data_IF_471981507065
#
_entry.id   IF_471981507065
#
_cell.length_a   1.000
_cell.length_b   1.000
_cell.length_c   1.000
_cell.angle_alpha   90.00
_cell.angle_beta   90.00
_cell.angle_gamma   90.00
#
_symmetry.space_group_name_H-M   'P 1'
#
loop_
_entity.id
_entity.type
_entity.pdbx_description
1 polymer ?
#
# COMPACT_ATOMS: atom_id res chain seq x y z
N UNK A 1 3.80 8.09 -1.36
CA UNK A 1 2.55 8.20 -1.10
C UNK A 1 2.14 7.22 -1.91
N UNK A 2 1.41 5.89 -1.43
CA UNK A 2 0.83 5.05 -1.83
C UNK A 2 -0.90 4.50 -1.74
N UNK A 3 -1.68 4.21 -2.52
CA UNK A 3 -2.96 4.38 -2.26
C UNK A 3 -3.21 2.83 -1.66
N UNK A 4 -2.56 2.00 -1.85
CA UNK A 4 -3.23 0.82 -0.92
C UNK A 4 -1.55 -0.24 -0.36
N UNK A 5 -1.46 -0.36 0.52
CA UNK A 5 -0.44 -0.88 1.02
C UNK A 5 -0.80 -2.56 1.66
N UNK A 6 -0.64 -3.31 1.03
CA UNK A 6 -0.62 -4.82 1.03
C UNK A 6 -0.14 -5.11 2.24
N UNK A 7 1.51 -6.10 1.42
CA UNK A 7 2.40 -6.27 2.24
C UNK A 7 3.23 -5.37 3.05
N UNK A 8 3.38 -4.00 2.44
CA UNK A 8 4.49 -2.97 3.12
C UNK A 8 6.04 -2.80 2.01
N UNK A 9 5.60 -3.72 1.19
CA UNK A 9 7.37 -4.46 0.04
C UNK A 9 7.50 -3.43 -0.52
N UNK A 10 6.24 -2.80 -1.16
CA UNK A 10 7.04 -1.46 -2.07
C UNK A 10 6.97 -0.23 -1.65
N UNK A 11 6.23 -0.10 -0.36
CA UNK A 11 6.47 1.31 0.36
C UNK A 11 8.10 1.43 1.29
N UNK A 12 8.60 -0.10 1.77
CA UNK A 12 9.87 -0.51 2.27
C UNK A 12 10.87 -0.02 1.43
N UNK A 13 10.79 -0.45 -0.01
CA UNK A 13 11.79 -0.14 -0.96
C UNK A 13 12.09 0.94 -0.87
N UNK A 14 11.02 1.91 -1.20
CA UNK A 14 10.76 3.08 -1.49
C UNK A 14 12.09 3.91 -0.43
N UNK A 15 11.43 3.41 0.41
CA UNK A 15 12.00 4.35 1.78
C UNK A 15 13.37 4.03 1.95
N UNK A 16 13.66 2.62 1.78
CA UNK A 16 14.87 2.24 1.71
C UNK A 16 16.11 3.28 0.54
N UNK A 17 15.01 3.61 -0.74
CA UNK A 17 16.20 4.76 -1.30
C UNK A 17 16.20 5.73 -0.89
N UNK A 18 15.48 6.29 0.03
CA UNK A 18 15.30 7.60 0.30
C UNK A 18 16.47 7.70 1.38
N UNK A 19 16.58 7.00 2.51
CA UNK A 19 17.30 6.77 3.17
C UNK A 19 18.75 6.54 2.53
N UNK A 20 18.99 5.64 1.78
CA UNK A 20 20.50 5.24 0.92
C UNK A 20 20.85 6.65 0.51
N UNK A 21 20.00 7.75 -0.06
CA UNK A 21 20.41 9.14 -0.54
C UNK A 21 20.29 9.58 0.97
N UNK A 22 20.46 9.75 2.03
CA UNK A 22 21.08 10.56 3.36
C UNK A 22 19.41 11.08 3.71
N UNK A 23 18.23 10.81 3.45
CA UNK A 23 17.03 11.25 3.75
C UNK A 23 16.73 10.97 5.42
N UNK A 24 16.49 11.63 6.41
CA UNK A 24 16.91 11.10 8.02
C UNK A 24 15.50 10.53 8.09
N UNK A 25 14.95 9.05 8.41
CA UNK A 25 14.36 8.47 8.55
C UNK A 25 12.84 8.57 9.33
N UNK A 26 13.13 9.76 10.43
CA UNK A 26 11.79 10.28 10.93
C UNK A 26 11.55 11.39 10.11
N UNK A 27 12.26 11.82 8.89
CA UNK A 27 11.40 13.42 8.09
C UNK A 27 10.75 12.52 6.81
N UNK A 28 10.68 11.10 7.05
CA UNK A 28 9.74 10.08 6.11
C UNK A 28 8.71 9.86 6.62
N UNK A 29 7.30 10.27 6.05
CA UNK A 29 6.05 10.30 5.92
C UNK A 29 5.10 9.09 4.98
N UNK A 30 5.04 8.22 5.14
CA UNK A 30 4.23 7.40 4.57
C UNK A 30 2.66 7.92 4.51
N UNK A 31 2.36 8.23 3.28
CA UNK A 31 0.70 8.34 3.40
C UNK A 31 0.08 7.40 2.71
N UNK A 32 -1.11 6.86 2.85
CA UNK A 32 -1.77 5.81 2.48
C UNK A 32 -3.48 6.00 2.35
N UNK A 33 -4.23 5.80 1.73
CA UNK A 33 -5.72 5.28 2.13
C UNK A 33 -5.99 4.22 2.64
N UNK A 34 -5.52 2.97 2.35
CA UNK A 34 -5.66 1.78 2.78
C UNK A 34 -4.19 0.87 3.12
N UNK A 35 -4.74 0.26 4.41
CA UNK A 35 -2.96 -0.38 4.57
C UNK A 35 -3.81 -2.18 5.18
N UNK A 36 -3.32 -2.85 5.21
CA UNK A 36 -3.35 -4.50 5.72
C UNK A 36 -2.53 -4.63 7.19
N UNK A 37 -2.99 -4.85 7.97
CA UNK A 37 -2.74 -5.05 9.27
C UNK A 37 -0.89 -5.27 9.18
N UNK A 38 -0.83 -6.42 8.09
CA UNK A 38 0.48 -6.99 7.84
C UNK A 38 1.55 -5.97 7.41
N UNK A 39 0.75 -4.73 6.43
CA UNK A 39 1.64 -4.11 5.86
C UNK A 39 2.06 -2.81 7.28
N UNK A 40 1.10 -2.48 7.60
CA UNK A 40 1.65 -1.43 8.91
C UNK A 40 2.88 -2.13 9.90
N UNK A 41 2.39 -3.31 10.40
CA UNK A 41 3.34 -4.11 11.10
C UNK A 41 5.15 -4.25 10.38
N UNK A 42 5.13 -4.43 8.91
CA UNK A 42 5.85 -4.90 8.42
C UNK A 42 7.10 -3.07 8.32
N UNK A 43 6.17 -2.41 7.61
CA UNK A 43 6.53 -1.25 7.55
C UNK A 43 7.41 -0.03 8.98
N UNK A 44 6.45 -0.48 9.98
CA UNK A 44 6.85 0.46 11.47
C UNK A 44 7.79 -0.86 12.10
N UNK A 45 7.62 -2.18 11.82
CA UNK A 45 9.40 -2.26 12.01
C UNK A 45 10.37 -2.52 11.23
N UNK A 46 10.23 -2.38 10.08
CA UNK A 46 11.42 -1.84 9.46
C UNK A 46 12.05 -0.22 9.53
N UNK A 47 11.28 0.89 9.92
CA UNK A 47 11.57 2.07 9.92
C UNK A 47 10.37 2.79 11.01
N UNK A 48 11.10 2.33 11.66
CA UNK A 48 10.50 2.28 13.39
C UNK A 48 10.12 4.07 13.77
N UNK A 49 11.59 5.04 13.05
CA UNK A 49 10.89 6.24 13.34
C UNK A 49 9.82 7.32 12.07
N UNK A 50 9.92 6.19 11.08
CA UNK A 50 8.96 7.14 9.85
C UNK A 50 7.70 7.12 10.60
N UNK A 51 6.79 8.38 10.15
CA UNK A 51 5.52 8.47 10.31
C UNK A 51 4.43 7.86 8.97
N UNK A 52 3.59 6.65 10.01
CA UNK A 52 2.67 6.25 9.02
C UNK A 52 1.29 7.15 8.97
N UNK A 53 0.44 7.63 7.76
CA UNK A 53 -0.34 8.23 8.09
C UNK A 53 -1.69 7.38 7.14
N UNK A 54 -2.75 6.71 7.39
CA UNK A 54 -3.79 5.86 6.88
C UNK A 54 -5.25 6.23 7.11
N UNK A 55 -6.01 6.57 6.33
CA UNK A 55 -7.28 6.72 6.71
C UNK A 55 -7.89 5.16 7.43
N UNK A 56 -7.44 4.20 6.91
CA UNK A 56 -7.85 2.71 7.37
C UNK A 56 -7.01 1.99 7.20
N UNK A 57 -7.15 0.64 8.24
CA UNK A 57 -6.64 -0.55 8.60
C UNK A 57 -7.45 -1.56 8.48
N UNK A 58 -7.09 -2.50 7.35
CA UNK A 58 -8.25 -3.47 7.21
C UNK A 58 -7.14 -4.57 7.78
N UNK A 59 -8.14 -6.03 8.01
CA UNK A 59 -8.12 -7.05 8.77
C UNK A 59 -6.64 -8.32 8.06
N UNK A 60 -6.21 -7.99 6.89
CA UNK A 60 -5.93 -9.13 6.41
C UNK A 60 -5.74 -9.35 4.83
N UNK A 61 -5.11 -10.14 3.95
CA UNK A 61 -4.74 -10.57 3.16
C UNK A 61 -5.26 -11.87 2.80
N UNK A 62 -5.91 -11.58 1.43
CA UNK A 62 -6.77 -13.14 0.82
C UNK A 62 -4.86 -13.70 0.19
N UNK A 63 -5.25 -15.01 -0.15
CA UNK A 63 -4.51 -15.65 -0.68
C UNK A 63 -3.36 -15.44 -2.41
N UNK A 64 -4.22 -14.16 -2.84
CA UNK A 64 -3.90 -13.30 -3.99
C UNK A 64 -3.01 -11.83 -3.46
N UNK A 65 -2.56 -11.92 -2.14
CA UNK A 65 -2.04 -10.48 -1.38
C UNK A 65 -3.48 -9.25 -1.76
N UNK A 66 -4.58 -9.54 -1.95
CA UNK A 66 -5.77 -8.90 -1.97
C UNK A 66 -5.43 -8.20 -0.33
N UNK A 67 -6.34 -6.88 -0.14
CA UNK A 67 -6.85 -6.62 1.23
C UNK A 67 -8.17 -7.18 1.56
N UNK A 68 -8.48 -7.75 2.52
CA UNK A 68 -9.82 -7.99 2.76
C UNK A 68 -10.39 -7.20 4.30
N UNK A 69 -12.05 -6.55 3.71
CA UNK A 69 -12.57 -6.37 2.99
C UNK A 69 -11.96 -5.56 1.75
N UNK A 70 -10.80 -4.62 1.91
CA UNK A 70 -10.41 -3.63 0.56
C UNK A 70 -11.23 -3.07 -0.45
N UNK A 71 -10.49 -3.22 -1.14
CA UNK A 71 -11.36 -1.96 -2.41
C UNK A 71 -10.52 -2.61 -3.85
N UNK A 72 -10.19 -3.63 -3.95
CA UNK A 72 -10.05 -4.10 -5.15
C UNK A 72 -8.63 -3.58 -5.84
N UNK A 73 -8.38 -3.78 -6.98
CA UNK A 73 -7.22 -3.10 -7.39
C UNK A 73 -8.10 -1.71 -7.91
N UNK A 74 -6.88 -0.62 -6.88
CA UNK A 74 -7.26 0.91 -6.56
C UNK A 74 -6.79 1.45 -8.27
N UNK A 75 -5.80 1.22 -8.71
CA UNK A 75 -5.15 1.83 -9.75
C UNK A 75 -6.26 1.80 -11.28
N UNK A 76 -6.35 0.25 -11.56
CA UNK A 76 -7.84 -0.27 -12.29
C UNK A 76 -9.27 1.09 -12.17
N UNK A 77 -9.74 0.86 -10.65
CA UNK A 77 -10.59 1.45 -10.43
C UNK A 77 -10.43 3.09 -10.42
N UNK A 78 -9.46 3.84 -10.14
CA UNK A 78 -9.09 5.05 -10.20
C UNK A 78 -8.72 5.45 -11.68
N UNK A 79 -8.12 4.75 -12.79
CA UNK A 79 -7.44 5.47 -14.07
C UNK A 79 -8.71 4.65 -15.03
N UNK A 80 -10.21 3.41 -14.84
CA UNK A 80 -10.94 3.27 -15.35
C UNK A 80 -10.08 2.20 -16.16
N UNK A 81 -9.30 1.26 -15.82
CA UNK A 81 -8.27 0.55 -17.20
C UNK A 81 -8.82 -0.66 -16.40
N UNK A 82 -10.21 -0.95 -15.47
CA UNK A 82 -10.68 -2.54 -15.62
C UNK A 82 -10.91 -3.12 -16.60
N UNK A 83 -10.60 -4.23 -17.23
CA UNK A 83 -11.34 -4.67 -18.29
C UNK A 83 -12.48 -5.33 -18.25
N UNK A 84 -13.37 -4.37 -19.27
CA UNK A 84 -14.35 -4.80 -18.96
C UNK A 84 -14.70 -6.18 -19.72
N UNK A 85 -15.54 -7.12 -18.74
CA UNK A 85 -15.84 -8.20 -19.59
C UNK A 85 -17.33 -7.98 -20.30
N UNK A 86 -17.71 -6.77 -20.48
CA UNK A 86 -18.81 -6.71 -21.58
C UNK A 86 -18.53 -6.89 -22.64
N UNK A 87 -17.74 -6.82 -23.41
CA UNK A 87 -17.29 -7.37 -24.89
C UNK A 87 -17.77 -8.83 -25.07
N UNK A 88 -18.19 -9.79 -23.86
CA UNK A 88 -18.08 -11.24 -24.49
C UNK A 88 -19.70 -11.89 -24.73
N UNK A 89 -20.51 -10.92 -24.79
CA UNK A 89 -22.19 -10.89 -25.07
C UNK A 89 -22.34 -10.07 -25.86
N UNK A 90 -22.04 -10.22 -27.16
CA UNK A 90 -22.18 -9.50 -28.76
C UNK A 90 -22.25 -10.78 -29.38
#
# INVERSE_FOLDING_TARGET
MDSTVATGAAAIMAMRILVEHDVPEDHIILISLLMAIQGVHSVAYTYPKAHIVTTAVDGGLNDQYHIVPGVGNFGDRYFGTTHDLASTYT
#
